data_IF_247754243175
#
_entry.id   IF_247754243175
#
_cell.length_a   1.000
_cell.length_b   1.000
_cell.length_c   1.000
_cell.angle_alpha   90.00
_cell.angle_beta   90.00
_cell.angle_gamma   90.00
#
_symmetry.space_group_name_H-M   'P 1'
#
loop_
_entity.id
_entity.type
_entity.pdbx_description
1 polymer ?
#
# COMPACT_ATOMS: atom_id res chain seq x y z
N UNK A 1 7.57 -0.12 -12.87
CA UNK A 1 6.42 1.03 -12.95
C UNK A 1 5.72 1.08 -11.55
N UNK A 2 6.66 -0.13 -10.71
CA UNK A 2 6.12 -0.12 -9.01
C UNK A 2 6.94 1.01 -8.32
N UNK A 3 7.49 1.49 -8.77
CA UNK A 3 8.83 2.37 -8.55
C UNK A 3 8.34 3.74 -7.58
N UNK A 4 7.20 4.09 -7.98
CA UNK A 4 6.58 5.28 -7.63
C UNK A 4 5.62 5.21 -6.10
N UNK A 5 5.15 3.90 -6.10
CA UNK A 5 4.51 3.47 -5.13
C UNK A 5 5.24 3.48 -4.35
N UNK A 6 6.59 2.59 -4.38
CA UNK A 6 7.30 1.91 -3.71
C UNK A 6 8.05 2.99 -2.82
N UNK A 7 8.30 4.28 -3.17
CA UNK A 7 8.97 5.59 -3.33
C UNK A 7 7.91 5.78 -2.00
N UNK A 8 6.67 6.49 -2.69
CA UNK A 8 5.79 6.88 -1.53
C UNK A 8 5.74 5.94 -0.17
N UNK A 9 5.83 5.06 -0.26
CA UNK A 9 5.74 3.76 1.09
C UNK A 9 7.12 4.04 1.13
N UNK A 10 7.85 4.09 0.88
CA UNK A 10 9.36 4.25 1.67
C UNK A 10 9.50 5.35 2.78
N UNK A 11 8.86 6.85 1.96
CA UNK A 11 8.48 7.79 3.08
C UNK A 11 7.85 7.48 4.47
N UNK A 12 6.64 6.56 4.00
CA UNK A 12 5.90 6.78 5.01
C UNK A 12 6.25 5.90 6.04
N UNK A 13 6.96 4.35 5.66
CA UNK A 13 7.72 3.61 6.26
C UNK A 13 9.21 3.81 7.21
N UNK A 14 9.16 4.84 7.11
CA UNK A 14 10.23 5.70 7.70
C UNK A 14 9.89 6.98 9.11
N UNK A 15 9.63 6.51 10.38
CA UNK A 15 9.03 7.08 10.94
C UNK A 15 10.36 8.26 11.57
N UNK A 16 11.05 7.86 11.10
CA UNK A 16 12.68 8.92 12.11
C UNK A 16 12.39 10.32 10.92
N UNK A 17 11.90 10.20 9.55
CA UNK A 17 12.35 11.27 8.75
C UNK A 17 10.91 11.96 8.76
N UNK A 18 10.27 12.67 9.54
CA UNK A 18 8.72 13.64 9.00
C UNK A 18 9.33 14.73 8.45
N UNK A 19 9.86 14.95 6.83
CA UNK A 19 10.10 15.71 6.83
C UNK A 19 8.95 16.15 5.44
N UNK A 20 9.19 17.39 4.47
CA UNK A 20 8.41 17.49 3.74
C UNK A 20 8.39 16.59 2.94
N UNK A 21 8.99 15.82 2.23
CA UNK A 21 8.50 14.53 1.38
C UNK A 21 7.73 13.85 2.04
N UNK A 22 8.13 13.44 3.46
CA UNK A 22 6.68 12.70 4.15
C UNK A 22 5.60 13.00 4.02
N UNK A 23 5.49 14.35 4.23
CA UNK A 23 4.41 14.82 4.12
C UNK A 23 3.40 14.99 2.69
N UNK A 24 3.84 15.49 1.67
CA UNK A 24 3.69 15.11 0.81
C UNK A 24 3.39 13.43 -0.19
N UNK A 25 4.18 12.42 0.51
CA UNK A 25 3.77 11.11 0.16
C UNK A 25 2.79 10.80 1.07
N UNK A 26 2.86 11.08 1.88
CA UNK A 26 1.37 10.62 3.10
C UNK A 26 0.04 11.36 2.63
N UNK A 27 0.16 12.72 1.96
CA UNK A 27 -1.31 13.82 1.17
C UNK A 27 -1.60 12.46 0.31
N UNK A 28 -0.60 12.56 -0.81
CA UNK A 28 -0.92 11.42 -1.95
C UNK A 28 -1.15 10.49 -1.71
N UNK A 29 -1.22 9.62 -0.74
CA UNK A 29 -1.99 8.37 -0.12
C UNK A 29 -3.14 8.84 0.37
N UNK A 30 -3.46 9.55 0.90
CA UNK A 30 -4.54 10.08 1.44
C UNK A 30 -5.55 10.17 0.55
N UNK A 31 -5.27 11.24 -0.36
CA UNK A 31 -6.15 11.79 -1.55
C UNK A 31 -5.95 10.87 -3.00
N UNK A 32 -4.66 9.71 -3.02
CA UNK A 32 -5.01 9.27 -4.40
C UNK A 32 -6.32 8.69 -4.95
N UNK A 33 -7.16 8.40 -4.27
CA UNK A 33 -8.52 8.03 -4.97
C UNK A 33 -9.20 9.23 -5.63
N UNK A 34 -9.05 10.40 -5.19
CA UNK A 34 -9.85 11.69 -5.27
C UNK A 34 -8.70 12.56 -6.42
N UNK A 35 -7.39 11.81 -6.95
CA UNK A 35 -6.85 13.17 -7.29
C UNK A 35 -7.27 13.24 -8.60
N UNK A 36 -7.86 12.39 -9.37
CA UNK A 36 -8.36 12.97 -10.84
C UNK A 36 -9.27 14.16 -10.58
N UNK A 37 -10.00 14.40 -9.79
CA UNK A 37 -10.79 15.63 -9.11
C UNK A 37 -10.13 16.48 -8.47
N UNK A 38 -8.90 16.48 -8.46
CA UNK A 38 -7.69 17.87 -7.46
C UNK A 38 -7.07 18.37 -8.22
N UNK A 39 -6.75 19.69 -8.12
CA UNK A 39 -6.22 20.67 -9.22
C UNK A 39 -4.67 20.48 -7.92
N UNK A 40 -3.45 21.20 -8.63
CA UNK A 40 -2.08 21.08 -8.18
C UNK A 40 -2.58 21.90 -6.67
N UNK A 41 -3.31 22.94 -6.75
CA UNK A 41 -3.71 23.97 -5.35
C UNK A 41 -4.24 22.97 -4.34
N UNK A 42 -5.32 22.55 -4.75
CA UNK A 42 -6.30 21.78 -3.66
C UNK A 42 -5.41 20.77 -3.14
N UNK A 43 -4.48 19.81 -4.02
CA UNK A 43 -3.49 18.85 -3.65
C UNK A 43 -2.28 19.47 -2.19
N UNK A 44 -1.97 20.94 -2.69
CA UNK A 44 -0.80 21.06 -1.71
C UNK A 44 -1.68 21.80 -0.84
N UNK A 45 -2.90 22.39 -0.89
CA UNK A 45 -3.58 22.36 0.69
C UNK A 45 -3.42 21.55 1.70
N UNK A 46 -3.97 20.14 0.93
CA UNK A 46 -4.63 18.96 1.51
C UNK A 46 -2.53 18.20 2.33
N UNK A 47 -1.62 18.28 1.26
CA UNK A 47 -0.76 18.25 1.64
C UNK A 47 -0.03 18.84 2.58
N UNK A 48 -0.21 19.94 2.94
CA UNK A 48 0.05 21.05 3.57
C UNK A 48 1.35 21.64 3.44
N UNK A 49 1.48 21.38 2.03
CA UNK A 49 3.01 22.14 1.21
C UNK A 49 2.46 23.20 0.87
N UNK A 50 3.22 23.67 -0.02
CA UNK A 50 3.57 24.99 -1.35
C UNK A 50 3.54 24.21 -2.36
N UNK A 51 2.67 24.54 -3.45
CA UNK A 51 2.23 24.03 -5.10
C UNK A 51 4.29 24.13 -5.38
N UNK A 52 5.12 24.99 -5.11
CA UNK A 52 6.63 24.95 -5.46
C UNK A 52 7.06 23.93 -5.05
N UNK A 53 6.68 23.10 -3.48
CA UNK A 53 7.26 21.56 -3.09
C UNK A 53 6.62 20.64 -3.65
N UNK A 54 5.33 20.47 -4.04
CA UNK A 54 4.79 19.85 -5.16
C UNK A 54 5.73 19.27 -6.22
N UNK A 55 5.52 20.60 -7.12
CA UNK A 55 6.27 20.47 -8.25
C UNK A 55 8.01 19.82 -8.07
N UNK A 56 8.32 20.24 -7.10
CA UNK A 56 10.00 19.49 -7.00
C UNK A 56 9.79 18.02 -6.72
N UNK A 57 9.06 17.79 -5.43
CA UNK A 57 9.12 15.88 -5.56
C UNK A 57 8.48 15.95 -7.22
N UNK A 58 7.83 16.33 -7.79
CA UNK A 58 7.31 15.22 -8.83
C UNK A 58 8.28 15.72 -9.80
N UNK A 59 9.19 16.52 -10.05
CA UNK A 59 10.13 16.07 -10.87
C UNK A 59 11.40 15.27 -10.62
N UNK A 60 12.09 15.03 -8.96
CA UNK A 60 12.37 13.90 -8.55
C UNK A 60 12.27 12.97 -9.08
N UNK A 61 11.04 12.60 -9.58
CA UNK A 61 10.90 11.41 -9.88
C UNK A 61 10.29 11.46 -11.49
N UNK A 62 11.19 12.52 -12.05
CA UNK A 62 10.42 12.54 -13.50
C UNK A 62 9.47 13.08 -14.67
N UNK A 63 8.43 13.73 -13.15
CA UNK A 63 7.28 14.59 -14.10
C UNK A 63 7.40 15.86 -13.61
N UNK A 64 7.24 16.03 -15.55
CA UNK A 64 7.57 17.53 -15.89
C UNK A 64 6.50 18.63 -15.05
N UNK A 65 5.26 18.39 -15.30
CA UNK A 65 4.24 18.49 -14.84
C UNK A 65 3.05 17.67 -14.02
N UNK A 66 2.48 18.36 -13.26
CA UNK A 66 1.10 17.78 -12.28
C UNK A 66 0.33 16.86 -13.50
N UNK A 67 -0.10 16.91 -14.18
CA UNK A 67 -0.91 16.60 -15.30
C UNK A 67 -0.55 15.67 -15.64
N UNK A 68 0.68 15.23 -16.30
CA UNK A 68 1.70 14.29 -16.41
C UNK A 68 1.45 13.19 -15.31
N UNK A 69 1.89 13.20 -14.08
CA UNK A 69 1.99 12.81 -12.49
C UNK A 69 0.47 12.28 -12.57
N UNK A 70 -0.47 12.97 -12.41
CA UNK A 70 -1.97 12.67 -12.37
C UNK A 70 -2.46 11.51 -13.05
N UNK A 71 -2.58 11.62 -14.23
CA UNK A 71 -3.13 10.74 -15.45
C UNK A 71 -2.39 9.26 -14.96
N UNK A 72 -0.99 9.64 -15.05
CA UNK A 72 -0.29 8.01 -15.03
C UNK A 72 -0.57 7.64 -13.55
N UNK A 73 -0.74 8.30 -12.48
CA UNK A 73 -0.79 7.83 -11.30
C UNK A 73 -2.14 6.95 -11.29
N UNK A 74 -3.46 7.54 -11.89
CA UNK A 74 -4.94 6.80 -12.04
C UNK A 74 -4.93 6.18 -12.86
N UNK A 75 -4.13 5.96 -13.95
CA UNK A 75 -3.84 4.85 -14.60
C UNK A 75 -3.24 3.93 -14.18
N UNK A 76 -2.47 4.12 -13.17
CA UNK A 76 -1.61 2.98 -12.73
C UNK A 76 -2.84 2.14 -11.22
N UNK A 77 -3.09 2.98 -10.82
CA UNK A 77 -4.40 2.58 -9.67
C UNK A 77 -5.36 1.95 -10.59
N UNK A 78 -6.01 2.14 -11.19
CA UNK A 78 -7.36 1.72 -12.38
C UNK A 78 -6.47 -0.01 -13.05
N UNK A 79 -5.05 0.12 -13.61
CA UNK A 79 -4.50 -0.74 -14.46
C UNK A 79 -4.40 -2.24 -13.14
N UNK A 80 -3.77 -1.73 -11.97
CA UNK A 80 -3.69 -2.51 -10.80
C UNK A 80 -5.03 -3.00 -10.39
N UNK A 81 -6.16 -2.05 -9.92
CA UNK A 81 -7.53 -2.40 -9.62
C UNK A 81 -7.78 -3.87 -10.16
N UNK A 82 -8.13 -3.57 -11.89
CA UNK A 82 -7.82 -4.74 -12.96
C UNK A 82 -7.82 -5.83 -12.63
N UNK A 83 -6.19 -5.48 -12.15
CA UNK A 83 -5.71 -7.21 -12.13
C UNK A 83 -5.97 -7.52 -11.17
N UNK A 84 -6.08 -7.01 -9.58
CA UNK A 84 -6.61 -7.77 -8.28
C UNK A 84 -7.92 -8.43 -8.65
N UNK A 85 -9.08 -7.50 -9.50
CA UNK A 85 -10.21 -7.78 -9.32
C UNK A 85 -10.15 -9.33 -10.66
N UNK A 86 -9.42 -9.57 -11.31
CA UNK A 86 -9.40 -10.97 -12.33
C UNK A 86 -8.68 -12.16 -11.78
N UNK A 87 -7.73 -11.46 -10.56
CA UNK A 87 -7.10 -12.55 -9.64
C UNK A 87 -8.21 -12.95 -9.11
N UNK A 88 -9.25 -12.49 -8.21
CA UNK A 88 -10.28 -12.88 -7.64
C UNK A 88 -11.53 -13.69 -8.30
N UNK A 89 -11.94 -13.28 -9.38
CA UNK A 89 -12.62 -13.89 -10.03
C UNK A 89 -12.03 -15.26 -10.87
N UNK A 90 -10.91 -15.59 -11.23
CA UNK A 90 -10.54 -16.75 -11.62
C UNK A 90 -10.02 -17.94 -10.43
N UNK A 91 -10.79 -18.94 -11.06
CA UNK A 91 -10.40 -19.61 -9.70
C UNK A 91 -9.33 -19.97 -9.29
N UNK A 92 -8.07 -19.18 -9.15
CA UNK A 92 -6.91 -19.10 -8.18
C UNK A 92 -6.90 -19.55 -6.68
N UNK A 93 -8.01 -19.28 -6.34
CA UNK A 93 -8.60 -20.30 -4.77
C UNK A 93 -8.24 -21.61 -4.80
N UNK A 94 -9.00 -22.18 -5.79
CA UNK A 94 -8.86 -23.85 -5.98
C UNK A 94 -7.52 -24.17 -6.22
N UNK A 95 -6.91 -23.77 -7.53
CA UNK A 95 -5.36 -23.49 -7.54
C UNK A 95 -4.29 -23.08 -6.46
N UNK A 96 -4.33 -22.33 -5.95
CA UNK A 96 -3.51 -21.89 -4.61
C UNK A 96 -3.71 -22.80 -3.51
N UNK A 97 -5.00 -23.23 -2.99
CA UNK A 97 -4.99 -24.46 -2.10
C UNK A 97 -4.60 -25.77 -2.80
N UNK A 98 -4.75 -25.90 -3.84
CA UNK A 98 -4.09 -27.33 -4.80
C UNK A 98 -2.12 -27.01 -4.66
N UNK A 99 -1.94 -25.94 -5.23
CA UNK A 99 -0.28 -25.27 -4.50
C UNK A 99 0.13 -25.61 -3.43
N UNK A 100 -0.65 -25.01 -2.57
CA UNK A 100 -0.27 -25.11 -1.14
C UNK A 100 -0.10 -26.62 -0.72
N UNK A 101 -1.17 -27.18 -0.91
CA UNK A 101 -1.30 -28.67 -0.24
C UNK A 101 -0.25 -29.37 -0.99
N UNK A 102 0.09 -29.22 -1.88
CA UNK A 102 1.54 -29.82 -2.69
C UNK A 102 2.48 -29.86 -2.46
N UNK A 103 2.94 -28.64 -1.75
CA UNK A 103 4.13 -27.69 -1.36
C UNK A 103 4.22 -28.85 0.33
N UNK A 104 3.01 -28.43 0.88
CA UNK A 104 3.40 -28.61 2.00
C UNK A 104 2.74 -30.06 2.78
N UNK A 105 2.69 -30.94 1.79
CA UNK A 105 2.73 -32.18 1.73
C UNK A 105 2.01 -32.78 3.04
N UNK A 106 1.48 -32.08 3.89
CA UNK A 106 1.30 -32.84 5.50
C UNK A 106 -0.59 -32.39 5.41
N UNK A 107 -1.21 -33.26 5.90
CA UNK A 107 -2.37 -33.53 6.78
C UNK A 107 -3.02 -32.23 7.40
N UNK A 108 -1.49 -31.81 8.18
CA UNK A 108 -1.55 -30.82 8.93
C UNK A 108 -1.97 -29.16 8.16
N UNK A 109 -2.03 -29.34 6.73
CA UNK A 109 -2.20 -27.36 6.43
C UNK A 109 -3.64 -27.52 6.68
N UNK A 110 -4.71 -28.24 6.34
CA UNK A 110 -6.06 -28.03 6.38
C UNK A 110 -6.38 -27.95 7.92
N UNK A 111 -5.37 -28.26 8.97
CA UNK A 111 -5.50 -27.59 10.07
C UNK A 111 -5.02 -26.33 10.80
N UNK A 112 -3.93 -26.08 10.14
CA UNK A 112 -3.15 -24.81 9.82
C UNK A 112 -3.68 -23.80 9.56
N UNK A 113 -5.01 -23.76 8.30
CA UNK A 113 -5.50 -22.41 7.92
C UNK A 113 -6.66 -22.81 8.11
N UNK A 114 -6.82 -22.47 9.34
CA UNK A 114 -8.59 -22.56 9.73
C UNK A 114 -9.40 -21.35 8.64
N UNK A 115 -10.26 -21.56 7.75
CA UNK A 115 -10.38 -20.18 6.85
C UNK A 115 -11.42 -19.48 7.56
N UNK A 116 -12.09 -19.80 8.52
CA UNK A 116 -12.98 -19.20 9.45
C UNK A 116 -11.83 -18.05 10.27
N UNK A 117 -11.05 -18.59 10.31
CA UNK A 117 -10.24 -17.24 10.48
C UNK A 117 -9.80 -16.36 9.88
N UNK A 118 -9.16 -17.03 8.67
CA UNK A 118 -9.39 -16.21 7.50
C UNK A 118 -10.17 -15.14 6.76
N UNK A 119 -11.54 -15.43 7.23
CA UNK A 119 -11.86 -14.56 7.32
C UNK A 119 -12.52 -13.84 7.91
N UNK A 120 -12.18 -14.01 9.51
CA UNK A 120 -12.51 -13.11 10.15
C UNK A 120 -11.15 -12.09 10.36
N UNK A 121 -10.54 -12.15 9.85
CA UNK A 121 -8.98 -11.38 10.28
C UNK A 121 -9.43 -10.37 8.71
N UNK A 122 -9.76 -10.91 7.53
CA UNK A 122 -10.08 -9.62 6.55
C UNK A 122 -11.18 -9.27 7.04
N UNK A 123 -12.32 -9.55 7.66
CA UNK A 123 -13.23 -8.53 8.25
C UNK A 123 -12.66 -7.57 9.47
N UNK A 124 -11.65 -7.94 10.28
CA UNK A 124 -10.94 -6.92 11.20
C UNK A 124 -10.40 -5.92 9.95
N UNK A 125 -9.37 -6.38 9.40
CA UNK A 125 -8.84 -5.31 8.66
C UNK A 125 -9.93 -4.80 7.75
N UNK A 126 -10.69 -4.97 6.74
CA UNK A 126 -11.70 -4.42 6.52
C UNK A 126 -12.61 -2.96 7.31
N UNK A 127 -12.86 -3.52 8.21
CA UNK A 127 -13.80 -2.70 9.41
C UNK A 127 -12.75 -1.50 9.95
N UNK A 128 -11.33 -1.86 10.08
CA UNK A 128 -10.32 -1.06 10.95
C UNK A 128 -10.13 0.12 9.98
N UNK A 129 -9.94 1.00 10.86
CA UNK A 129 -9.41 2.46 9.91
C UNK A 129 -7.37 2.60 9.54
N UNK A 130 -6.83 1.92 10.47
CA UNK A 130 -5.92 2.11 9.99
C UNK A 130 -4.84 0.26 10.20
N UNK A 131 -4.48 -0.06 9.61
CA UNK A 131 -3.43 -1.84 9.68
C UNK A 131 -2.07 -1.36 9.41
N UNK A 132 -1.25 -1.65 10.40
CA UNK A 132 0.01 -1.84 10.65
C UNK A 132 0.39 -3.11 10.33
N UNK A 133 1.52 -3.08 9.60
CA UNK A 133 2.33 -5.01 9.37
C UNK A 133 4.08 -4.44 9.78
N UNK A 134 3.99 -5.37 11.16
CA UNK A 134 4.59 -5.44 11.77
C UNK A 134 5.75 -6.81 11.11
N UNK A 135 6.71 -6.80 11.07
CA UNK A 135 7.79 -7.86 10.65
C UNK A 135 9.26 -7.06 10.68
N UNK A 136 10.17 -8.47 10.40
CA UNK A 136 11.53 -8.23 9.97
C UNK A 136 11.95 -7.72 8.82
N UNK A 137 12.81 -7.31 8.37
CA UNK A 137 13.27 -6.66 7.61
C UNK A 137 13.58 -7.53 6.65
N UNK A 138 13.49 -8.48 6.55
CA UNK A 138 13.32 -9.83 5.61
C UNK A 138 11.99 -10.19 4.61
N UNK A 139 11.07 -9.44 5.75
CA UNK A 139 9.22 -9.37 4.88
C UNK A 139 8.91 -8.44 4.51
N UNK A 140 10.24 -6.99 4.30
CA UNK A 140 9.75 -6.09 3.54
C UNK A 140 9.45 -5.68 2.53
N UNK A 141 9.78 -6.46 1.14
CA UNK A 141 9.73 -6.81 0.03
C UNK A 141 8.23 -7.31 -0.04
N UNK A 142 7.64 -8.38 0.73
CA UNK A 142 6.43 -8.85 0.89
C UNK A 142 5.20 -7.66 1.33
N UNK A 143 5.45 -7.12 2.16
CA UNK A 143 4.85 -5.95 2.54
C UNK A 143 4.67 -4.88 1.96
N UNK A 144 5.53 -4.29 1.23
CA UNK A 144 5.62 -3.74 0.32
C UNK A 144 4.58 -3.95 -0.59
N UNK A 145 4.60 -4.88 -1.42
CA UNK A 145 3.65 -5.71 -2.45
C UNK A 145 2.59 -5.45 -1.98
N UNK A 146 2.19 -6.28 -0.57
CA UNK A 146 0.56 -5.80 0.50
C UNK A 146 0.46 -4.16 0.54
N UNK A 147 1.31 -3.99 0.96
CA UNK A 147 0.97 -2.35 0.84
C UNK A 147 0.23 -1.68 -0.04
N UNK A 148 0.76 -1.60 -1.33
CA UNK A 148 0.24 -1.24 -2.35
C UNK A 148 -1.32 -2.20 -3.47
N UNK A 149 -0.88 -3.72 -3.36
CA UNK A 149 -2.39 -3.94 -3.20
C UNK A 149 -3.47 -3.74 -1.95
N UNK A 150 -3.47 -3.32 -1.00
CA UNK A 150 -4.39 -2.62 0.08
C UNK A 150 -4.95 -1.54 -0.23
N UNK A 151 -3.66 -0.81 -0.61
CA UNK A 151 -3.75 0.59 -0.78
C UNK A 151 -4.95 0.87 -2.69
N UNK A 152 -4.55 0.08 -3.43
CA UNK A 152 -5.46 0.22 -4.40
C UNK A 152 -6.84 -0.31 -4.61
N UNK A 153 -7.06 -1.20 -3.29
CA UNK A 153 -8.29 -1.86 -2.97
C UNK A 153 -9.31 -0.49 -1.43
N UNK A 154 -8.58 0.40 -1.07
CA UNK A 154 -8.92 1.56 -0.29
C UNK A 154 -8.65 1.80 0.86
N UNK A 155 -7.74 0.65 1.19
CA UNK A 155 -6.77 0.32 2.53
C UNK A 155 -5.30 1.06 2.61
N UNK A 156 -5.32 2.14 3.35
CA UNK A 156 -3.85 2.47 3.74
C UNK A 156 -3.50 1.54 5.11
N UNK A 157 -2.22 1.06 4.43
CA UNK A 157 -1.35 0.50 5.03
C UNK A 157 -0.04 0.92 5.58
N UNK A 158 0.43 0.82 6.60
CA UNK A 158 1.61 1.20 6.99
C UNK A 158 2.68 0.14 7.51
N UNK A 159 3.50 0.12 6.89
CA UNK A 159 4.68 -0.55 7.80
C UNK A 159 5.75 -0.48 8.80
N UNK A 160 5.46 -1.24 9.74
CA UNK A 160 6.58 -0.79 11.00
C UNK A 160 7.50 -2.19 10.92
N UNK A 161 8.86 -1.77 11.11
CA UNK A 161 10.28 -2.74 11.78
C UNK A 161 9.80 -3.39 13.46
N UNK A 162 9.83 -4.67 13.57
CA UNK A 162 9.45 -5.04 15.17
C UNK A 162 11.26 -4.46 16.05
N UNK A 163 11.94 -3.95 15.29
CA UNK A 163 13.14 -3.58 15.54
C UNK A 163 13.27 -1.65 15.98
N UNK A 164 12.19 -1.56 15.90
CA UNK A 164 12.21 0.00 15.57
C UNK A 164 10.98 0.60 16.72
N UNK A 165 10.01 -0.67 16.69
CA UNK A 165 8.73 0.18 17.68
C UNK A 165 9.38 -0.78 19.50
N UNK A 166 9.00 0.41 20.07
CA UNK A 166 9.26 -0.31 21.80
C UNK A 166 7.57 -0.21 21.73
N UNK A 167 7.20 -1.39 21.47
CA UNK A 167 5.99 -1.92 21.92
C UNK A 167 5.84 -2.22 23.28
N UNK A 168 7.16 -2.59 23.95
CA UNK A 168 7.58 -3.30 24.81
C UNK A 168 7.86 -2.64 25.86
N UNK A 169 7.72 -1.30 25.90
CA UNK A 169 7.91 -0.10 26.93
C UNK A 169 6.84 -0.12 27.91
N UNK A 170 6.45 -0.12 29.17
CA UNK A 170 5.38 -0.19 29.99
C UNK A 170 5.32 1.13 30.21
#
# INVERSE_FOLDING_TARGET
MNCFFNALFMFINNPEVRDINYQIALGLLENGHELDYLTINELAERCFVSTSSLNRFFRIYGYKKYMIFKALFSSHMRIRYVQIQNRINDKDYEMLHKVLSSILKSEDYERLIDMSWVKEVCEMIHKSQRVILIGSDEMSSYFTRMQADFYVMGKLVIKDSVYKTNFFTP
#
